data_IF_401051141642
#
_entry.id   IF_401051141642
#
_cell.length_a   1.000
_cell.length_b   1.000
_cell.length_c   1.000
_cell.angle_alpha   90.00
_cell.angle_beta   90.00
_cell.angle_gamma   90.00
#
_symmetry.space_group_name_H-M   'P 1'
#
loop_
_entity.id
_entity.type
_entity.pdbx_description
1 polymer ?
#
# COMPACT_ATOMS: atom_id res chain seq x y z
N UNK A 1 -6.73 -44.61 -9.14
CA UNK A 1 -6.19 -43.34 -9.25
C UNK A 1 -6.06 -42.89 -7.45
N UNK A 2 -4.51 -42.00 -6.97
CA UNK A 2 -4.13 -41.95 -6.00
C UNK A 2 -5.73 -40.41 -5.93
N UNK A 3 -6.07 -40.29 -4.28
CA UNK A 3 -7.58 -39.27 -3.98
C UNK A 3 -6.64 -37.79 -4.42
N UNK A 4 -7.42 -37.36 -5.06
CA UNK A 4 -7.07 -35.69 -5.42
C UNK A 4 -6.41 -34.79 -4.23
N UNK A 5 -5.43 -34.30 -3.95
CA UNK A 5 -5.91 -33.43 -3.00
C UNK A 5 -6.17 -32.55 -2.97
N UNK A 6 -7.04 -31.83 -1.98
CA UNK A 6 -7.72 -30.31 -2.72
C UNK A 6 -6.68 -29.56 -2.39
N UNK A 7 -7.16 -28.46 -3.52
CA UNK A 7 -6.92 -27.01 -3.71
C UNK A 7 -7.30 -26.27 -2.61
N UNK A 8 -6.73 -25.65 -2.27
CA UNK A 8 -6.55 -24.89 -0.95
C UNK A 8 -6.33 -23.63 -1.85
N UNK A 9 -7.33 -22.58 -1.77
CA UNK A 9 -7.05 -20.73 -2.24
C UNK A 9 -7.16 -20.37 -0.91
N UNK A 10 -5.77 -19.23 -1.34
CA UNK A 10 -5.59 -17.76 0.35
C UNK A 10 -6.12 -16.97 -0.38
N UNK A 11 -7.39 -16.23 0.36
CA UNK A 11 -7.31 -14.80 -0.12
C UNK A 11 -7.61 -13.54 0.93
N UNK A 12 -6.29 -13.33 0.59
CA UNK A 12 -6.39 -11.39 1.75
C UNK A 12 -7.09 -10.62 1.47
N UNK A 13 -7.89 -10.00 1.83
CA UNK A 13 -8.15 -8.64 1.63
C UNK A 13 -7.84 -7.60 2.64
N UNK A 14 -7.03 -6.63 2.88
CA UNK A 14 -6.86 -5.69 3.49
C UNK A 14 -8.12 -4.56 3.57
N UNK A 15 -8.98 -4.56 4.34
CA UNK A 15 -9.85 -3.47 4.85
C UNK A 15 -9.37 -1.74 5.05
N UNK A 16 -9.21 -1.17 4.93
CA UNK A 16 -9.17 0.45 5.90
C UNK A 16 -10.27 0.18 6.16
N UNK A 17 -9.69 0.53 8.37
CA UNK A 17 -10.79 0.61 9.35
C UNK A 17 -11.27 1.94 8.83
N UNK A 18 -12.41 1.62 9.31
CA UNK A 18 -14.03 2.49 9.33
C UNK A 18 -14.62 1.85 8.08
N UNK A 19 -14.72 0.78 7.20
CA UNK A 19 -16.00 0.40 6.48
C UNK A 19 -17.29 -0.01 7.49
N UNK A 20 -18.46 0.73 7.25
CA UNK A 20 -19.61 0.41 7.92
C UNK A 20 -20.04 -0.72 7.40
N UNK A 21 -19.47 -1.26 6.42
CA UNK A 21 -19.75 -3.03 5.95
C UNK A 21 -18.88 -3.77 5.26
N UNK A 22 -18.22 -4.71 5.67
CA UNK A 22 -17.11 -5.98 5.12
C UNK A 22 -17.66 -6.53 4.85
N UNK A 23 -17.88 -7.23 3.14
CA UNK A 23 -18.21 -8.44 2.47
C UNK A 23 -17.40 -8.93 2.03
N UNK A 24 -17.42 -10.32 2.50
CA UNK A 24 -16.20 -11.48 2.09
C UNK A 24 -16.80 -12.17 1.71
N UNK A 25 -16.12 -12.66 0.32
CA UNK A 25 -16.64 -13.56 -0.65
C UNK A 25 -15.55 -14.85 -0.46
N UNK A 26 -16.18 -15.80 -0.15
CA UNK A 26 -15.40 -16.99 0.33
C UNK A 26 -15.55 -17.83 -0.54
N UNK A 27 -14.92 -18.75 -1.77
CA UNK A 27 -14.88 -19.72 -2.69
C UNK A 27 -14.34 -21.23 -2.11
N UNK A 28 -15.67 -22.45 -1.94
CA UNK A 28 -15.00 -23.45 -1.37
C UNK A 28 -15.15 -24.51 -2.62
N UNK A 29 -13.86 -23.95 -3.07
CA UNK A 29 -13.24 -24.98 -4.31
C UNK A 29 -13.58 -27.28 -3.99
N UNK A 30 -14.13 -27.20 -2.70
CA UNK A 30 -14.66 -29.04 -2.46
C UNK A 30 -15.69 -28.35 -2.66
N UNK A 31 -16.52 -28.05 -3.21
CA UNK A 31 -18.08 -28.38 -3.65
C UNK A 31 -17.75 -28.01 -5.19
N UNK A 32 -18.63 -27.98 -6.21
CA UNK A 32 -19.41 -27.90 -7.25
C UNK A 32 -20.44 -27.16 -7.37
N UNK A 33 -20.68 -26.39 -8.32
CA UNK A 33 -21.91 -25.34 -8.29
C UNK A 33 -22.36 -24.15 -7.97
N UNK A 34 -23.44 -23.53 -7.61
CA UNK A 34 -23.54 -22.16 -6.95
C UNK A 34 -23.37 -22.39 -5.42
N UNK A 35 -23.34 -23.14 -4.55
CA UNK A 35 -23.16 -23.16 -2.85
C UNK A 35 -21.71 -23.32 -2.97
N UNK A 36 -20.75 -23.75 -4.07
CA UNK A 36 -19.20 -23.17 -3.71
C UNK A 36 -19.00 -22.03 -2.97
N UNK A 37 -20.05 -20.52 -3.46
CA UNK A 37 -19.17 -19.32 -3.15
C UNK A 37 -20.56 -18.83 -2.18
N UNK A 38 -19.73 -18.20 -0.95
CA UNK A 38 -20.60 -17.69 0.13
C UNK A 38 -20.10 -16.49 0.29
N UNK A 39 -21.38 -15.16 0.62
CA UNK A 39 -20.89 -14.19 0.86
C UNK A 39 -21.28 -13.87 2.32
N UNK A 40 -20.15 -13.29 3.42
CA UNK A 40 -20.72 -13.24 4.33
C UNK A 40 -20.95 -11.50 4.38
N UNK A 41 -21.63 -10.71 5.50
CA UNK A 41 -21.28 -9.54 5.54
C UNK A 41 -21.76 -9.12 7.19
N UNK A 42 -21.18 -8.30 7.84
CA UNK A 42 -20.80 -7.48 8.78
C UNK A 42 -21.00 -6.29 8.58
N UNK A 43 -21.77 -5.95 9.85
CA UNK A 43 -22.23 -4.74 9.87
C UNK A 43 -21.78 -3.94 10.69
N UNK A 44 -21.28 -2.80 11.26
CA UNK A 44 -20.84 -1.98 12.52
C UNK A 44 -19.32 -1.39 12.19
N UNK A 45 -19.17 -0.56 12.87
CA UNK A 45 -17.36 0.22 13.15
C UNK A 45 -16.64 -0.93 13.49
N UNK A 46 -15.92 -1.25 12.83
CA UNK A 46 -14.87 -2.27 13.28
C UNK A 46 -13.22 -1.52 13.60
N UNK A 47 -13.48 -0.98 15.08
CA UNK A 47 -12.09 -1.24 15.77
C UNK A 47 -11.95 -2.62 16.55
N UNK A 48 -10.57 -2.68 15.93
CA UNK A 48 -10.17 -3.68 16.23
C UNK A 48 -9.67 -5.21 15.10
N UNK A 49 -8.55 -5.90 15.30
CA UNK A 49 -8.63 -6.87 14.57
C UNK A 49 -9.52 -7.60 13.97
N UNK A 50 -9.73 -8.02 12.45
CA UNK A 50 -10.56 -8.91 12.15
C UNK A 50 -10.32 -10.14 12.79
N UNK A 51 -10.89 -10.84 13.02
CA UNK A 51 -10.20 -12.82 13.64
C UNK A 51 -10.23 -13.42 11.95
N UNK A 52 -9.17 -13.62 12.09
CA UNK A 52 -8.67 -14.83 11.36
C UNK A 52 -8.39 -16.37 12.19
N UNK A 53 -9.92 -16.98 11.30
CA UNK A 53 -9.98 -18.21 11.62
C UNK A 53 -8.73 -19.20 10.83
N UNK A 54 -7.54 -19.73 11.53
CA UNK A 54 -7.22 -20.52 10.55
C UNK A 54 -7.12 -22.19 10.95
N UNK A 55 -7.72 -23.10 10.02
CA UNK A 55 -7.65 -24.49 10.70
C UNK A 55 -5.89 -25.21 9.53
N UNK A 56 -5.52 -25.22 10.18
CA UNK A 56 -4.00 -26.07 9.91
C UNK A 56 -3.48 -27.48 11.12
N UNK A 57 -4.38 -28.66 10.06
CA UNK A 57 -3.81 -29.76 11.07
C UNK A 57 -2.27 -29.83 10.11
N UNK A 58 -0.95 -30.66 10.78
CA UNK A 58 -1.82 -31.51 12.20
C UNK A 58 -0.99 -30.77 13.11
N UNK A 59 -1.08 -29.93 14.12
CA UNK A 59 -0.74 -29.55 15.62
C UNK A 59 -1.92 -28.70 15.85
N UNK A 60 -2.80 -29.63 16.73
CA UNK A 60 -3.81 -29.52 17.63
C UNK A 60 -3.36 -28.09 18.96
N UNK A 61 -3.99 -27.26 18.90
CA UNK A 61 -4.30 -26.28 19.82
C UNK A 61 -5.60 -25.13 19.61
N UNK A 62 -6.58 -25.93 19.63
CA UNK A 62 -7.96 -24.71 20.17
C UNK A 62 -7.58 -23.30 21.08
N UNK A 63 -7.37 -22.63 20.53
CA UNK A 63 -7.80 -21.60 21.51
C UNK A 63 -8.93 -20.87 21.78
N UNK A 64 -10.13 -21.90 22.16
CA UNK A 64 -11.17 -21.52 22.38
C UNK A 64 -11.34 -19.95 23.12
N UNK A 65 -11.45 -19.38 22.58
CA UNK A 65 -11.74 -18.01 23.98
C UNK A 65 -13.14 -17.63 23.42
N UNK A 66 -14.18 -18.04 23.73
CA UNK A 66 -15.25 -17.93 23.84
C UNK A 66 -15.49 -16.40 24.20
N UNK A 67 -16.29 -15.51 23.42
CA UNK A 67 -17.20 -14.50 23.57
C UNK A 67 -18.03 -14.48 24.21
N UNK A 68 -18.52 -14.34 25.62
CA UNK A 68 -19.31 -14.85 26.20
C UNK A 68 -20.58 -13.74 26.21
N UNK A 69 -19.87 -12.23 25.68
CA UNK A 69 -21.36 -11.08 25.31
C UNK A 69 -20.25 -10.29 24.12
N UNK A 70 -21.17 -9.34 23.63
CA UNK A 70 -20.62 -8.39 22.55
C UNK A 70 -21.42 -7.21 23.21
N UNK A 71 -21.05 -6.27 23.12
CA UNK A 71 -21.56 -5.12 24.24
C UNK A 71 -20.88 -4.19 23.18
N UNK A 72 -22.34 -3.07 23.17
CA UNK A 72 -22.67 -1.85 22.30
C UNK A 72 -21.71 -0.80 22.87
N UNK A 73 -21.08 0.14 22.94
CA UNK A 73 -20.17 1.48 22.77
C UNK A 73 -21.10 2.20 24.81
N UNK A 74 -22.35 2.01 24.86
CA UNK A 74 -23.28 2.35 25.92
C UNK A 74 -23.52 1.08 26.86
N UNK A 75 -22.56 0.15 26.89
CA UNK A 75 -22.78 -1.56 27.82
C UNK A 75 -24.19 -2.40 27.36
N UNK A 76 -24.53 -2.47 26.41
CA UNK A 76 -26.16 -3.04 26.56
C UNK A 76 -25.59 -4.70 24.90
N UNK A 77 -26.35 -5.60 25.67
CA UNK A 77 -25.87 -6.92 24.52
C UNK A 77 -27.22 -6.64 23.31
N UNK A 78 -26.76 -7.13 22.27
CA UNK A 78 -26.48 -7.12 21.21
C UNK A 78 -26.37 -8.68 20.13
N UNK A 79 -27.90 -9.12 19.66
CA UNK A 79 -28.08 -10.31 19.21
C UNK A 79 -28.04 -10.29 17.57
N UNK A 80 -27.26 -11.01 16.93
CA UNK A 80 -26.90 -11.51 15.31
C UNK A 80 -27.97 -12.23 14.43
N UNK A 81 -28.60 -11.75 13.51
CA UNK A 81 -29.19 -12.47 12.39
C UNK A 81 -28.84 -12.74 11.19
N UNK A 82 -29.56 -13.52 10.37
CA UNK A 82 -28.80 -14.60 9.17
C UNK A 82 -30.09 -14.20 8.53
N UNK A 83 -29.75 -13.94 6.93
CA UNK A 83 -30.47 -13.61 6.24
C UNK A 83 -30.13 -13.98 4.77
N UNK A 84 -30.75 -14.54 3.54
CA UNK A 84 -30.45 -14.85 2.04
C UNK A 84 -31.16 -13.48 1.46
N UNK A 85 -29.85 -12.55 0.54
CA UNK A 85 -30.30 -12.22 -0.36
C UNK A 85 -30.33 -12.17 -2.03
N UNK A 86 -31.21 -11.88 -2.59
CA UNK A 86 -31.43 -12.24 -4.35
C UNK A 86 -31.33 -10.66 -5.01
N UNK A 87 -30.98 -10.61 -6.23
CA UNK A 87 -31.44 -8.93 -7.02
C UNK A 87 -31.76 -9.64 -7.96
N UNK A 88 -33.01 -8.42 -8.85
CA UNK A 88 -33.61 -8.70 -9.90
C UNK A 88 -33.13 -7.01 -10.19
N UNK A 89 -32.30 -6.92 -11.42
CA UNK A 89 -32.44 -5.66 -12.32
C UNK A 89 -33.17 -5.59 -12.85
N UNK A 90 -33.85 -4.09 -12.85
CA UNK A 90 -34.81 -3.28 -13.65
C UNK A 90 -34.12 -2.07 -14.40
N UNK A 91 -33.58 -1.62 -15.51
CA UNK A 91 -33.30 -0.38 -15.71
C UNK A 91 -34.38 0.22 -16.18
N UNK A 92 -34.70 1.96 -15.82
CA UNK A 92 -35.27 2.69 -16.54
C UNK A 92 -35.25 3.96 -16.01
N UNK A 93 -34.84 5.00 -17.00
CA UNK A 93 -34.89 6.45 -16.64
C UNK A 93 -35.99 7.01 -16.12
N UNK A 94 -35.78 8.18 -15.85
CA UNK A 94 -36.55 9.57 -15.46
C UNK A 94 -37.54 9.95 -14.08
N UNK A 95 -37.37 11.14 -13.71
CA UNK A 95 -37.60 12.95 -13.30
C UNK A 95 -38.96 12.51 -12.54
N UNK A 96 -39.03 12.64 -11.89
CA UNK A 96 -40.18 13.24 -10.74
C UNK A 96 -39.57 14.42 -9.91
N UNK A 97 -40.23 16.02 -9.87
CA UNK A 97 -40.65 16.72 -9.44
C UNK A 97 -42.02 16.34 -8.52
N UNK A 98 -41.55 17.10 -7.03
CA UNK A 98 -42.97 17.41 -6.25
C UNK A 98 -42.91 17.87 -4.75
N UNK A 99 -43.15 19.22 -5.16
CA UNK A 99 -43.58 20.10 -3.74
C UNK A 99 -43.87 19.44 -2.44
N UNK A 100 -43.53 19.91 -1.81
CA UNK A 100 -43.93 21.09 -0.12
C UNK A 100 -45.24 20.49 0.79
N UNK A 101 -45.57 20.67 1.58
CA UNK A 101 -46.38 21.54 2.57
C UNK A 101 -44.99 22.73 3.35
N UNK A 102 -45.47 24.03 4.01
CA UNK A 102 -44.56 24.72 5.15
C UNK A 102 -45.84 24.83 6.35
N UNK A 103 -44.98 24.91 7.50
CA UNK A 103 -45.29 25.84 8.38
C UNK A 103 -44.95 26.34 9.22
N UNK A 104 -45.24 27.78 9.26
CA UNK A 104 -44.70 28.72 10.08
C UNK A 104 -44.77 28.34 11.42
N UNK A 105 -43.93 29.10 12.52
CA UNK A 105 -43.91 30.45 13.05
C UNK A 105 -42.83 30.72 13.85
N UNK A 106 -43.00 31.86 14.22
CA UNK A 106 -42.07 32.65 15.20
C UNK A 106 -40.78 33.29 15.34
N UNK A 107 -40.75 34.63 14.81
CA UNK A 107 -39.80 35.59 14.96
C UNK A 107 -39.37 35.96 16.27
N UNK A 108 -38.09 35.88 16.63
CA UNK A 108 -37.53 36.49 17.68
C UNK A 108 -36.15 37.13 17.21
N UNK A 109 -35.85 38.27 16.52
CA UNK A 109 -34.78 39.34 16.53
C UNK A 109 -33.56 38.80 17.87
N UNK A 110 -32.58 38.00 16.87
CA UNK A 110 -31.23 38.59 18.05
C UNK A 110 -29.95 38.46 16.84
N UNK A 111 -29.22 39.72 16.33
CA UNK A 111 -28.58 39.80 16.13
C UNK A 111 -27.30 38.95 16.55
N UNK A 112 -26.53 37.80 15.60
CA UNK A 112 -25.35 37.87 15.90
C UNK A 112 -24.10 38.44 15.58
N UNK A 113 -22.88 38.88 15.99
CA UNK A 113 -22.05 39.58 16.28
C UNK A 113 -21.11 38.97 14.68
N UNK A 114 -20.68 39.46 13.83
CA UNK A 114 -19.99 39.21 12.51
C UNK A 114 -18.61 38.36 12.94
N UNK A 115 -19.17 37.04 12.99
CA UNK A 115 -17.90 36.25 13.36
C UNK A 115 -17.27 36.32 11.80
N UNK A 116 -15.61 36.79 11.89
CA UNK A 116 -14.53 37.22 10.54
C UNK A 116 -14.22 35.38 10.66
N UNK A 117 -14.37 34.74 9.65
CA UNK A 117 -14.24 33.56 9.54
C UNK A 117 -12.58 34.06 8.59
N UNK A 118 -11.70 33.70 9.45
CA UNK A 118 -10.26 34.05 8.81
C UNK A 118 -9.89 32.61 8.76
N UNK A 119 -10.15 32.49 7.40
CA UNK A 119 -9.24 31.21 6.77
C UNK A 119 -8.01 30.71 7.08
N UNK A 120 -7.72 29.44 7.69
CA UNK A 120 -6.95 28.90 8.30
C UNK A 120 -5.76 29.14 7.68
N UNK A 121 -4.35 29.33 7.53
CA UNK A 121 -3.09 29.65 6.23
C UNK A 121 -2.57 28.73 5.79
N UNK A 122 -2.72 28.60 4.20
CA UNK A 122 -2.93 27.40 3.69
C UNK A 122 -1.45 26.99 4.34
N UNK A 123 -1.19 25.74 4.26
CA UNK A 123 -0.07 25.03 4.99
C UNK A 123 0.48 24.86 3.63
N UNK A 124 1.99 25.11 3.74
CA UNK A 124 3.11 25.27 2.22
C UNK A 124 3.09 23.54 1.72
N UNK A 125 2.69 23.75 0.15
CA UNK A 125 2.84 22.79 -0.28
C UNK A 125 3.64 21.82 0.08
N UNK A 126 4.16 20.04 -0.36
CA UNK A 126 5.43 20.03 -0.14
C UNK A 126 6.27 19.89 -1.35
N UNK A 127 7.80 20.44 -1.25
CA UNK A 127 8.48 20.43 -2.31
C UNK A 127 8.52 18.94 -3.12
N UNK A 128 8.12 19.64 -4.72
CA UNK A 128 8.10 18.46 -5.67
C UNK A 128 9.29 17.45 -5.56
N UNK A 129 9.51 16.24 -5.86
CA UNK A 129 10.72 15.16 -5.71
C UNK A 129 10.70 14.97 -7.39
N UNK A 130 11.76 14.31 -7.51
CA UNK A 130 12.54 14.19 -8.42
C UNK A 130 12.74 12.56 -8.65
N UNK A 131 11.92 12.05 -9.12
CA UNK A 131 12.17 10.86 -9.72
C UNK A 131 12.83 9.91 -10.83
N UNK A 132 13.44 8.60 -10.14
CA UNK A 132 14.14 7.93 -10.84
C UNK A 132 13.50 6.54 -11.05
N UNK A 133 13.10 6.06 -12.52
CA UNK A 133 12.35 5.67 -12.85
C UNK A 133 13.13 4.14 -13.59
N UNK A 134 12.67 2.99 -12.88
CA UNK A 134 12.79 1.67 -14.09
C UNK A 134 12.70 0.51 -13.96
N UNK A 135 13.00 -0.74 -14.94
CA UNK A 135 12.42 -1.68 -14.65
C UNK A 135 13.42 -3.03 -15.56
N UNK A 136 13.04 -3.91 -15.26
CA UNK A 136 13.65 -5.08 -16.67
C UNK A 136 12.55 -5.55 -17.62
N UNK A 137 12.81 -6.33 -18.51
CA UNK A 137 11.90 -6.95 -19.17
C UNK A 137 10.48 -7.00 -18.67
N UNK A 138 10.36 -7.65 -17.85
CA UNK A 138 9.02 -7.94 -16.66
C UNK A 138 8.10 -6.73 -16.63
N UNK A 139 8.82 -5.48 -16.37
CA UNK A 139 8.10 -4.62 -15.82
C UNK A 139 7.76 -3.22 -16.45
N UNK A 140 8.00 -3.53 -17.78
CA UNK A 140 7.91 -2.33 -18.64
C UNK A 140 6.30 -2.02 -19.20
N UNK A 141 5.41 -3.06 -18.83
CA UNK A 141 4.15 -2.34 -18.22
C UNK A 141 3.70 -1.66 -17.27
N UNK A 142 3.96 -1.38 -16.76
CA UNK A 142 4.07 -1.20 -15.37
C UNK A 142 4.84 0.21 -14.99
N UNK A 143 6.25 0.27 -15.69
CA UNK A 143 6.78 1.01 -15.70
C UNK A 143 6.61 2.81 -16.49
N UNK A 144 5.33 2.05 -17.60
CA UNK A 144 5.28 2.78 -18.36
C UNK A 144 3.57 3.69 -18.15
N UNK A 145 2.86 3.12 -17.63
CA UNK A 145 1.86 3.03 -16.98
C UNK A 145 1.97 4.15 -15.41
N UNK A 146 2.89 4.00 -14.82
CA UNK A 146 3.35 4.51 -13.20
C UNK A 146 4.33 5.53 -14.03
N UNK A 147 4.79 5.92 -14.91
CA UNK A 147 5.60 6.86 -15.40
C UNK A 147 4.50 8.00 -15.73
N UNK A 148 3.25 7.48 -16.55
CA UNK A 148 2.56 8.56 -16.78
C UNK A 148 1.99 9.38 -15.99
N UNK A 149 1.43 8.38 -15.15
CA UNK A 149 0.66 8.67 -13.43
C UNK A 149 1.87 10.01 -12.54
N UNK A 150 3.05 9.46 -12.60
CA UNK A 150 4.33 10.33 -11.69
C UNK A 150 4.69 12.09 -12.98
N UNK A 151 4.29 11.68 -14.35
CA UNK A 151 4.10 12.62 -15.20
C UNK A 151 3.29 13.87 -14.83
N UNK A 152 1.99 13.58 -14.60
CA UNK A 152 0.53 14.02 -14.59
C UNK A 152 0.55 14.40 -13.11
N UNK A 153 1.50 13.86 -11.82
CA UNK A 153 1.34 14.28 -10.43
C UNK A 153 2.26 15.97 -10.02
N UNK A 154 1.49 16.65 -9.32
CA UNK A 154 1.83 17.79 -8.64
C UNK A 154 3.26 17.50 -8.03
N UNK A 155 3.30 16.76 -7.40
CA UNK A 155 4.35 16.26 -6.27
C UNK A 155 5.53 15.56 -6.82
N UNK A 156 5.61 15.68 -8.03
CA UNK A 156 6.86 15.17 -8.75
C UNK A 156 7.28 16.37 -9.75
N UNK A 157 8.49 16.45 -9.68
CA UNK A 157 9.07 17.52 -10.73
C UNK A 157 10.01 17.10 -12.41
N UNK A 158 10.53 16.05 -12.35
CA UNK A 158 10.92 15.80 -13.05
C UNK A 158 11.37 14.16 -12.92
N UNK A 159 11.41 13.60 -14.34
CA UNK A 159 11.78 11.90 -14.07
C UNK A 159 12.58 11.81 -14.91
N UNK A 160 13.30 10.57 -14.96
CA UNK A 160 14.31 9.79 -15.04
C UNK A 160 14.17 8.78 -15.47
N UNK A 161 13.68 8.37 -16.81
CA UNK A 161 13.86 6.55 -16.64
C UNK A 161 15.39 5.96 -17.24
N UNK A 162 15.59 5.12 -16.52
CA UNK A 162 16.52 4.55 -16.78
C UNK A 162 16.59 3.27 -17.24
N UNK A 163 15.73 2.79 -17.99
CA UNK A 163 15.02 1.67 -18.70
C UNK A 163 14.70 0.70 -17.99
N UNK A 164 14.37 -0.60 -18.93
CA UNK A 164 14.85 -0.94 -20.28
C UNK A 164 13.38 -0.11 -20.70
N UNK A 165 12.96 -0.25 -21.85
CA UNK A 165 12.42 0.51 -22.99
C UNK A 165 11.22 -0.05 -23.18
N UNK A 166 11.60 -1.56 -23.78
CA UNK A 166 10.77 -2.52 -23.76
C UNK A 166 11.44 -3.96 -23.67
N UNK A 167 10.43 -5.03 -23.76
CA UNK A 167 10.06 -6.43 -23.05
C UNK A 167 11.45 -7.06 -23.89
N UNK A 168 11.38 -6.52 -24.92
CA UNK A 168 12.73 -7.27 -25.88
C UNK A 168 13.83 -7.31 -25.32
N UNK A 169 14.26 -5.89 -24.56
CA UNK A 169 15.78 -5.95 -24.25
C UNK A 169 15.60 -6.77 -22.82
N UNK A 170 16.70 -7.66 -22.87
CA UNK A 170 17.00 -8.44 -21.62
C UNK A 170 18.26 -8.34 -20.37
N UNK A 171 18.26 -6.90 -20.49
CA UNK A 171 19.35 -6.33 -19.70
C UNK A 171 18.97 -6.62 -18.50
N UNK A 172 19.77 -7.09 -17.53
CA UNK A 172 19.18 -7.73 -15.94
C UNK A 172 19.38 -6.72 -15.09
N UNK A 173 17.88 -7.13 -14.40
CA UNK A 173 17.54 -6.19 -13.08
C UNK A 173 18.49 -5.94 -12.48
N UNK A 174 20.12 -5.98 -11.91
CA UNK A 174 20.96 -5.37 -10.89
C UNK A 174 21.62 -4.13 -11.85
N UNK A 175 21.77 -4.18 -13.17
CA UNK A 175 22.18 -3.10 -13.83
C UNK A 175 21.24 -1.75 -13.52
N UNK A 176 19.62 -1.60 -13.61
CA UNK A 176 18.70 -0.89 -13.95
C UNK A 176 18.70 -0.38 -12.74
N UNK A 177 19.03 -1.13 -11.20
CA UNK A 177 18.32 -0.93 -10.42
C UNK A 177 19.75 -0.47 -9.40
N UNK A 178 20.85 -0.61 -9.72
CA UNK A 178 21.59 -0.06 -9.36
C UNK A 178 22.15 1.26 -10.49
N UNK A 179 21.75 1.86 -11.41
CA UNK A 179 21.83 2.81 -11.98
C UNK A 179 20.64 3.67 -11.49
N UNK A 180 19.22 3.59 -11.48
CA UNK A 180 18.00 4.27 -10.63
C UNK A 180 18.93 4.86 -9.35
N UNK A 181 19.44 3.70 -8.75
CA UNK A 181 19.89 3.82 -7.13
C UNK A 181 20.68 5.17 -7.00
N UNK A 182 21.49 5.07 -7.92
CA UNK A 182 23.00 5.91 -8.03
C UNK A 182 22.71 7.29 -8.43
N UNK A 183 21.73 7.43 -8.88
CA UNK A 183 21.09 8.97 -8.88
C UNK A 183 20.47 9.09 -7.91
N UNK A 184 19.87 8.88 -7.23
CA UNK A 184 19.83 9.11 -5.68
C UNK A 184 20.75 9.27 -4.56
N UNK A 185 21.89 8.45 -5.13
CA UNK A 185 22.43 8.76 -4.44
C UNK A 185 23.96 9.74 -4.40
N UNK A 186 24.02 9.71 -5.23
CA UNK A 186 24.74 11.49 -6.12
C UNK A 186 23.90 12.78 -6.20
N UNK A 187 22.44 12.19 -5.32
CA UNK A 187 21.47 13.75 -4.87
C UNK A 187 21.03 14.44 -6.70
N UNK A 188 21.21 13.46 -7.55
CA UNK A 188 20.66 13.69 -9.00
C UNK A 188 19.00 13.38 -9.20
N UNK A 189 18.88 12.26 -8.42
CA UNK A 189 17.09 12.39 -7.98
C UNK A 189 17.01 12.02 -6.44
N UNK A 190 15.95 12.62 -5.80
CA UNK A 190 15.19 12.25 -4.56
C UNK A 190 14.82 10.95 -3.63
N UNK A 191 14.20 10.19 -5.09
CA UNK A 191 13.69 8.97 -4.95
C UNK A 191 14.03 7.98 -6.37
N UNK A 192 13.87 6.32 -5.90
CA UNK A 192 13.48 5.82 -7.26
C UNK A 192 12.21 5.03 -7.38
N UNK A 193 11.73 4.72 -8.59
CA UNK A 193 10.74 3.59 -8.24
C UNK A 193 11.15 2.58 -9.24
N UNK A 194 11.37 1.10 -9.04
CA UNK A 194 11.98 0.31 -9.71
C UNK A 194 10.50 -1.15 -9.59
N UNK A 195 10.39 -1.27 -10.88
CA UNK A 195 9.91 -2.64 -11.26
C UNK A 195 10.55 -3.63 -11.74
N UNK A 196 9.88 -4.66 -11.09
CA UNK A 196 10.28 -6.68 -12.11
C UNK A 196 9.13 -7.32 -11.68
N UNK A 197 9.52 -8.55 -12.16
CA UNK A 197 8.33 -9.45 -12.06
C UNK A 197 7.93 -9.69 -10.78
N UNK A 198 8.53 -9.61 -9.55
CA UNK A 198 8.35 -9.91 -7.79
C UNK A 198 8.85 -8.36 -7.56
N UNK A 199 9.53 -7.71 -7.52
CA UNK A 199 9.83 -6.53 -6.96
C UNK A 199 11.20 -6.85 -6.12
N UNK A 200 11.35 -8.01 -5.96
CA UNK A 200 12.74 -8.43 -4.87
C UNK A 200 14.01 -8.41 -5.73
N UNK A 201 14.28 -8.72 -6.58
CA UNK A 201 15.64 -8.17 -7.45
C UNK A 201 16.36 -7.04 -7.26
N UNK A 202 15.36 -6.48 -7.61
CA UNK A 202 15.49 -4.62 -7.62
C UNK A 202 16.08 -4.03 -6.35
N UNK A 203 15.16 -4.13 -6.12
CA UNK A 203 15.19 -4.17 -3.89
C UNK A 203 16.55 -4.19 -3.74
N UNK A 204 16.82 -5.64 -4.09
CA UNK A 204 18.32 -6.53 -3.32
C UNK A 204 19.02 -6.01 -3.60
N UNK A 205 19.40 -5.29 -5.51
CA UNK A 205 20.62 -5.15 -6.01
C UNK A 205 20.85 -3.29 -5.64
N UNK A 206 19.88 -3.05 -5.77
CA UNK A 206 20.12 -1.53 -5.17
C UNK A 206 20.27 -1.06 -3.83
N UNK A 207 19.84 -1.76 -2.30
CA UNK A 207 20.55 -2.06 -1.19
C UNK A 207 22.24 -2.00 -1.45
N UNK A 208 22.61 -2.86 -2.49
CA UNK A 208 24.21 -2.56 -2.57
C UNK A 208 24.63 -1.37 -3.20
N UNK A 209 24.31 -0.29 -3.13
CA UNK A 209 24.75 1.27 -3.29
C UNK A 209 24.62 1.79 -2.31
N UNK A 210 25.62 2.15 -1.81
CA UNK A 210 25.88 3.05 -0.76
C UNK A 210 25.21 4.19 -0.35
N UNK A 211 24.41 4.04 1.01
CA UNK A 211 23.51 4.81 1.38
C UNK A 211 22.34 5.31 0.75
N UNK A 212 22.02 4.00 0.08
CA UNK A 212 20.41 3.87 -0.15
C UNK A 212 19.90 2.71 0.36
N UNK A 213 18.52 2.75 0.85
CA UNK A 213 17.79 2.00 1.51
C UNK A 213 16.18 2.19 0.33
N UNK A 214 16.12 0.64 -0.09
CA UNK A 214 15.07 -0.24 -1.33
C UNK A 214 14.33 -0.67 -0.60
N UNK A 215 13.48 -0.77 -0.56
CA UNK A 215 12.28 -2.14 -0.46
C UNK A 215 11.10 -2.34 -1.25
N UNK A 216 10.29 -3.76 -0.92
CA UNK A 216 9.37 -4.38 -1.89
C UNK A 216 8.26 -4.29 -1.35
N UNK A 217 7.71 -3.11 -1.37
CA UNK A 217 6.13 -2.89 -0.53
C UNK A 217 5.36 -3.20 -1.76
N UNK A 218 4.28 -3.83 -1.10
CA UNK A 218 2.67 -4.18 -2.09
C UNK A 218 1.47 -3.52 -1.38
N UNK A 219 1.53 -3.10 -0.25
CA UNK A 219 0.07 -2.25 0.54
C UNK A 219 0.52 -1.32 1.28
N UNK A 220 -0.23 -0.38 1.73
CA UNK A 220 -0.52 1.32 1.95
C UNK A 220 0.65 1.04 3.56
N UNK A 221 0.31 0.15 4.41
CA UNK A 221 0.94 0.59 5.40
C UNK A 221 2.83 0.26 5.32
N UNK A 222 3.08 -0.71 4.58
CA UNK A 222 4.46 -0.98 4.44
C UNK A 222 5.05 0.59 3.54
N UNK A 223 4.70 0.92 2.55
CA UNK A 223 4.73 2.30 1.40
C UNK A 223 5.18 3.15 2.62
N UNK A 224 3.92 3.82 3.31
CA UNK A 224 3.86 4.78 4.48
C UNK A 224 5.01 4.25 5.28
N UNK A 225 5.27 2.96 5.68
CA UNK A 225 6.54 2.87 6.61
C UNK A 225 8.00 2.65 6.21
N UNK A 226 7.95 2.43 5.26
CA UNK A 226 9.14 3.02 4.00
C UNK A 226 9.75 3.93 3.76
N UNK A 227 8.45 5.03 4.18
CA UNK A 227 9.43 6.21 4.43
C UNK A 227 9.70 6.80 5.67
N UNK A 228 8.24 6.41 6.32
CA UNK A 228 8.54 7.39 7.82
C UNK A 228 9.14 6.92 9.01
N UNK A 229 9.23 5.05 9.00
CA UNK A 229 10.24 4.84 9.50
C UNK A 229 11.48 4.38 8.83
N UNK A 230 11.87 4.17 7.79
CA UNK A 230 12.65 3.74 7.07
C UNK A 230 13.84 4.72 6.27
N UNK A 231 13.19 5.85 6.12
CA UNK A 231 13.85 6.62 4.99
C UNK A 231 14.01 6.26 3.80
N UNK A 232 13.52 5.29 3.44
CA UNK A 232 13.71 4.57 1.80
C UNK A 232 13.59 5.45 0.78
N UNK A 233 14.48 5.23 0.20
CA UNK A 233 14.59 6.39 -1.30
C UNK A 233 13.73 5.40 -2.05
N UNK A 234 14.11 4.07 -2.42
CA UNK A 234 13.49 3.27 -3.25
C UNK A 234 12.31 2.51 -3.02
N UNK A 235 11.27 2.29 -3.99
CA UNK A 235 10.51 1.74 -3.71
C UNK A 235 10.79 0.76 -4.93
N UNK A 236 9.94 -0.71 -4.56
CA UNK A 236 10.28 -1.46 -6.06
C UNK A 236 8.87 -2.14 -5.71
N UNK A 237 8.66 -2.56 -7.10
CA UNK A 237 7.11 -3.22 -6.79
C UNK A 237 6.99 -4.83 -8.13
N UNK A 238 6.51 -5.07 -7.72
CA UNK A 238 6.54 -6.38 -8.77
C UNK A 238 5.43 -6.75 -9.47
N UNK A 239 5.35 -6.76 -10.92
CA UNK A 239 4.14 -6.65 -12.00
C UNK A 239 3.97 -8.06 -11.71
N UNK A 240 4.53 -9.21 -11.49
CA UNK A 240 3.79 -10.58 -11.46
C UNK A 240 3.08 -10.75 -10.23
N UNK A 241 2.73 -9.46 -9.50
CA UNK A 241 2.72 -10.18 -7.97
C UNK A 241 1.14 -8.59 -7.65
N UNK A 242 1.70 -7.69 -7.85
CA UNK A 242 0.40 -6.50 -7.73
C UNK A 242 -0.36 -6.20 -8.98
N UNK A 243 -1.87 -6.37 -8.72
CA UNK A 243 -2.24 -5.03 -9.93
C UNK A 243 -2.14 -3.74 -9.94
N UNK A 244 -1.89 -3.80 -11.22
CA UNK A 244 -1.74 -1.75 -11.78
C UNK A 244 -2.44 -1.28 -10.41
N UNK A 245 -3.65 -1.03 -10.85
CA UNK A 245 -4.51 -0.09 -9.53
C UNK A 245 -4.18 0.24 -8.30
N UNK A 246 -3.84 -1.18 -7.86
CA UNK A 246 -3.29 -0.96 -6.34
C UNK A 246 -1.84 -0.35 -6.61
N UNK A 247 -1.12 -0.96 -7.52
CA UNK A 247 0.72 0.32 -8.07
C UNK A 247 0.26 1.22 -7.82
N UNK A 248 -0.87 1.97 -8.77
CA UNK A 248 -0.90 3.42 -8.81
C UNK A 248 -1.43 4.25 -7.63
N UNK A 249 -2.16 3.64 -6.54
CA UNK A 249 -2.38 4.07 -5.55
C UNK A 249 -1.84 4.05 -4.65
N UNK A 250 -0.55 2.90 -4.43
CA UNK A 250 0.28 3.26 -3.53
C UNK A 250 2.10 4.40 -3.87
N UNK A 251 2.00 4.15 -5.37
CA UNK A 251 2.82 5.17 -5.64
C UNK A 251 2.60 6.34 -5.46
N UNK A 252 1.54 6.86 -5.61
CA UNK A 252 0.40 7.59 -5.02
C UNK A 252 0.53 8.62 -3.35
N UNK A 253 0.60 7.46 -2.73
CA UNK A 253 0.47 7.76 -1.70
C UNK A 253 1.76 7.73 -1.26
N UNK A 254 2.95 6.98 -1.42
CA UNK A 254 4.28 7.40 -1.37
C UNK A 254 5.16 8.82 -1.43
N UNK A 255 4.44 9.18 -2.97
CA UNK A 255 4.73 10.63 -2.99
C UNK A 255 4.48 11.38 -2.35
N UNK A 256 3.38 11.07 -1.24
CA UNK A 256 2.57 12.10 -0.06
C UNK A 256 3.70 11.99 0.93
N UNK A 257 4.38 11.37 1.34
CA UNK A 257 4.75 10.92 3.17
C UNK A 257 6.62 11.51 3.18
N UNK A 258 6.54 12.17 4.16
CA UNK A 258 8.10 12.61 4.35
C UNK A 258 8.70 12.46 5.13
N UNK A 259 10.00 11.72 5.20
CA UNK A 259 10.59 11.16 6.25
C UNK A 259 10.89 12.61 7.89
N UNK A 260 10.90 12.27 8.56
CA UNK A 260 11.07 13.38 9.75
C UNK A 260 12.36 13.18 10.39
N UNK A 261 13.89 13.79 10.14
CA UNK A 261 14.86 13.72 10.76
C UNK A 261 14.93 13.61 12.39
N UNK A 262 14.00 14.50 12.96
CA UNK A 262 13.95 14.39 14.38
C UNK A 262 13.29 13.06 15.32
N UNK A 263 12.94 12.35 14.38
CA UNK A 263 11.83 11.02 14.68
C UNK A 263 12.68 10.10 15.63
N UNK A 264 12.41 9.63 16.39
CA UNK A 264 13.01 7.78 16.71
C UNK A 264 13.37 7.31 16.02
N UNK A 265 12.16 7.11 14.48
CA UNK A 265 13.03 5.88 13.43
C UNK A 265 14.49 6.55 12.90
N UNK A 266 14.93 7.82 13.03
CA UNK A 266 15.90 8.76 12.70
C UNK A 266 17.32 7.81 13.39
N UNK A 267 16.97 7.72 14.88
CA UNK A 267 18.49 6.50 15.36
C UNK A 267 18.26 5.26 15.03
N UNK A 268 17.36 4.57 14.14
CA UNK A 268 17.23 3.00 13.52
C UNK A 268 17.93 3.16 12.68
N UNK A 269 17.53 4.68 11.58
CA UNK A 269 17.97 4.52 10.12
C UNK A 269 19.76 4.92 10.36
N UNK A 270 20.35 5.91 11.50
CA UNK A 270 21.55 5.83 11.92
C UNK A 270 22.19 5.04 11.49
N UNK A 271 21.57 3.65 12.69
CA UNK A 271 22.34 1.97 13.06
C UNK A 271 22.72 1.60 11.66
N UNK A 272 22.14 1.95 10.55
CA UNK A 272 21.95 1.12 9.43
C UNK A 272 23.06 1.75 8.48
N UNK A 273 22.80 2.72 8.63
CA UNK A 273 24.03 3.63 7.93
C UNK A 273 25.92 3.55 8.79
N UNK A 274 25.55 3.17 10.13
CA UNK A 274 26.78 2.98 10.28
C UNK A 274 26.94 1.36 10.36
N UNK A 275 26.54 0.42 10.28
CA UNK A 275 26.45 -0.88 9.63
C UNK A 275 27.29 -0.60 8.44
N UNK A 276 26.71 0.19 7.90
CA UNK A 276 27.34 0.20 5.76
C UNK A 276 29.00 0.48 6.40
N UNK A 277 28.89 1.61 6.89
CA UNK A 277 30.24 1.97 6.65
C UNK A 277 31.19 1.59 7.27
N UNK A 278 31.06 0.59 8.41
CA UNK A 278 31.99 -0.57 9.00
C UNK A 278 32.29 -1.74 7.49
N UNK A 279 30.92 -2.18 7.07
CA UNK A 279 31.10 -3.17 6.04
C UNK A 279 31.73 -2.71 5.29
N UNK A 280 31.81 -1.47 4.67
CA UNK A 280 32.45 -1.07 3.37
C UNK A 280 33.65 -0.24 3.94
N UNK A 281 34.37 -0.07 4.78
CA UNK A 281 35.96 0.03 5.15
C UNK A 281 36.58 -1.16 5.44
N UNK A 282 36.02 -2.00 6.12
CA UNK A 282 36.50 -3.71 6.16
C UNK A 282 37.54 -3.91 4.52
N UNK A 283 35.99 -3.86 3.47
CA UNK A 283 36.49 -4.32 2.03
C UNK A 283 37.90 -3.30 1.55
N UNK A 284 37.49 -1.81 1.76
CA UNK A 284 39.13 -0.66 1.50
C UNK A 284 40.00 -1.68 1.84
N UNK A 285 40.45 -2.17 3.15
CA UNK A 285 41.43 -3.08 3.98
C UNK A 285 41.69 -4.22 3.58
N UNK A 286 40.60 -5.18 2.60
CA UNK A 286 41.30 -6.25 2.03
C UNK A 286 41.40 -5.90 0.40
N UNK A 287 41.22 -5.06 0.33
CA UNK A 287 41.48 -4.58 -1.54
C UNK A 287 42.93 -3.86 -1.23
N UNK A 288 43.16 -3.06 -0.31
CA UNK A 288 44.82 -2.84 0.13
C UNK A 288 45.87 -3.67 -0.16
N UNK A 289 44.85 -4.90 0.82
CA UNK A 289 45.87 -6.24 1.30
C UNK A 289 46.31 -6.90 -0.13
N UNK A 290 45.17 -6.28 -0.80
CA UNK A 290 45.44 -7.87 -1.76
C UNK A 290 46.00 -7.04 -2.98
N UNK A 291 46.01 -5.99 -3.06
CA UNK A 291 47.24 -5.17 -4.23
C UNK A 291 48.67 -5.35 -3.74
N UNK A 292 48.82 -5.75 -2.67
CA UNK A 292 49.97 -5.71 -1.47
C UNK A 292 50.70 -7.02 -1.91
N UNK A 293 49.90 -7.51 -2.75
CA UNK A 293 50.54 -9.62 -2.63
C UNK A 293 50.98 -9.48 -4.50
#
# INVERSE_FOLDING_TARGET
MPPRQPKRALFSLNLDTDADHVYQKVQDHSKDGEDSVRVLESKGPTRGHTDLSYITRPFEKTVNRAVDEVIDGSGKKVHSAKGKLSYSTSSSTEDARKTRPNAETSNANTTPASCKTTTPPKMPSPTPLRIAIGCDDAGVGYKNTLKADLSASPLVSTITDVGVPESTDKTAYPHIAVAAAQLVASGQADRALLICGTGLGVAIAANKVPGIRAVTAHDSFSVERAVLSNNAQVLCMGERVVGIELARRLVREWLGYRFDGASASAKKVDAIMELERVNYKGLEGDLEGARGC
#
